data_IF_098879984122
#
_entry.id   IF_098879984122
#
_cell.length_a   1.000
_cell.length_b   1.000
_cell.length_c   1.000
_cell.angle_alpha   90.00
_cell.angle_beta   90.00
_cell.angle_gamma   90.00
#
_symmetry.space_group_name_H-M   'P 1'
#
loop_
_entity.id
_entity.type
_entity.pdbx_description
1 polymer ?
#
# COMPACT_ATOMS: atom_id res chain seq x y z
N UNK A 1 3.42 29.94 1.39
CA UNK A 1 2.90 28.84 2.03
C UNK A 1 2.02 28.70 1.07
N UNK A 2 2.25 27.06 0.72
CA UNK A 2 1.07 26.32 0.04
C UNK A 2 -0.03 25.49 0.69
N UNK A 3 -1.50 26.37 0.46
CA UNK A 3 -2.23 25.32 0.78
C UNK A 3 -2.76 23.82 0.01
N UNK A 4 -2.70 23.15 0.19
CA UNK A 4 -3.40 21.96 -0.58
C UNK A 4 -4.64 21.03 0.40
N UNK A 5 -5.50 20.71 -1.02
CA UNK A 5 -6.09 19.57 -0.68
C UNK A 5 -6.30 18.15 -1.22
N UNK A 6 -5.81 17.15 -0.09
CA UNK A 6 -5.41 15.74 -0.93
C UNK A 6 -6.95 15.20 -0.93
N UNK A 7 -7.08 14.39 -1.83
CA UNK A 7 -8.02 13.96 -2.02
C UNK A 7 -7.83 11.94 -2.24
N UNK A 8 -8.43 11.31 -1.13
CA UNK A 8 -8.39 10.02 -1.59
C UNK A 8 -8.84 9.54 -0.25
N UNK A 9 -8.56 7.88 -0.18
CA UNK A 9 -8.32 6.90 0.99
C UNK A 9 -7.87 7.37 2.42
N UNK A 10 -8.29 7.97 3.42
CA UNK A 10 -7.59 8.29 4.81
C UNK A 10 -6.38 7.15 4.97
N UNK A 11 -6.79 6.08 5.19
CA UNK A 11 -5.84 5.14 5.86
C UNK A 11 -4.34 5.24 4.56
N UNK A 12 -4.20 5.60 3.34
CA UNK A 12 -3.29 5.92 2.37
C UNK A 12 -2.44 7.44 2.34
N UNK A 13 -2.84 8.31 2.88
CA UNK A 13 -3.03 9.39 2.80
C UNK A 13 -2.77 10.53 4.55
N UNK A 14 -3.74 9.63 5.45
CA UNK A 14 -3.19 10.76 6.64
C UNK A 14 -1.83 10.47 7.15
N UNK A 15 -0.82 9.87 6.67
CA UNK A 15 0.66 9.93 7.48
C UNK A 15 1.16 10.72 6.59
N UNK A 16 0.62 10.93 5.46
CA UNK A 16 1.47 12.03 4.34
C UNK A 16 1.02 13.49 4.73
N UNK A 17 -0.34 13.50 4.91
CA UNK A 17 -0.62 14.95 5.57
C UNK A 17 -0.07 15.33 6.95
N UNK A 18 0.03 14.83 7.74
CA UNK A 18 0.89 14.83 8.98
C UNK A 18 2.45 14.71 8.91
N UNK A 19 2.85 14.66 7.80
CA UNK A 19 4.35 14.85 7.31
C UNK A 19 4.35 16.01 6.84
N UNK A 20 3.39 16.30 6.26
CA UNK A 20 3.61 17.85 5.09
C UNK A 20 2.92 18.81 6.48
N UNK A 21 2.36 18.89 7.10
CA UNK A 21 1.88 19.96 8.41
C UNK A 21 3.06 19.77 9.34
N UNK A 22 3.84 18.92 9.88
CA UNK A 22 4.74 19.46 10.47
C UNK A 22 6.25 19.74 9.81
N UNK A 23 5.78 19.51 8.54
CA UNK A 23 7.10 20.41 7.68
C UNK A 23 6.67 21.85 7.08
N UNK A 24 5.88 22.66 7.80
CA UNK A 24 5.14 23.84 7.33
C UNK A 24 4.38 24.06 6.29
N UNK A 25 3.54 22.82 6.09
CA UNK A 25 2.67 22.90 4.62
C UNK A 25 1.11 22.77 5.17
N UNK A 26 0.30 23.89 5.08
CA UNK A 26 -1.43 23.88 5.15
C UNK A 26 -1.91 22.44 4.22
N UNK A 27 -2.23 21.98 4.91
CA UNK A 27 -2.35 20.75 3.87
C UNK A 27 -4.34 20.48 4.97
N UNK A 28 -4.89 20.28 3.91
CA UNK A 28 -6.53 19.43 4.46
C UNK A 28 -6.84 17.86 3.43
N UNK A 29 -7.30 17.12 4.29
CA UNK A 29 -7.39 15.96 3.23
C UNK A 29 -9.36 16.10 3.32
N UNK A 30 -9.79 15.85 2.25
CA UNK A 30 -11.16 15.35 1.65
C UNK A 30 -10.96 13.69 1.81
N UNK A 31 -11.91 13.01 2.26
CA UNK A 31 -12.13 11.43 2.16
C UNK A 31 -13.83 11.22 2.48
N UNK A 32 -14.17 10.11 1.70
CA UNK A 32 -15.42 9.79 1.66
C UNK A 32 -15.53 9.18 3.18
N UNK A 33 -14.64 8.12 3.33
CA UNK A 33 -15.06 7.45 4.77
C UNK A 33 -13.89 8.10 5.93
N UNK A 34 -14.67 8.83 6.87
CA UNK A 34 -13.55 9.37 8.24
C UNK A 34 -13.52 8.60 9.37
N UNK A 35 -12.55 8.20 9.76
CA UNK A 35 -11.90 7.34 10.95
C UNK A 35 -11.91 8.33 11.73
N UNK A 36 -10.88 9.52 11.64
CA UNK A 36 -10.36 10.26 12.87
C UNK A 36 -11.12 11.50 13.22
N UNK A 37 -10.55 12.22 14.33
CA UNK A 37 -11.98 12.95 14.58
C UNK A 37 -10.62 14.29 14.35
N UNK A 38 -10.18 14.24 13.47
CA UNK A 38 -8.98 15.31 13.18
C UNK A 38 -9.93 16.43 12.44
N UNK A 39 -9.78 17.91 12.93
CA UNK A 39 -10.19 18.55 12.17
C UNK A 39 -9.39 19.07 10.82
N UNK A 40 -8.49 18.75 10.33
CA UNK A 40 -7.88 18.86 8.59
C UNK A 40 -8.24 17.93 7.97
N UNK A 41 -9.45 16.45 8.08
CA UNK A 41 -10.00 15.31 7.94
C UNK A 41 -10.98 16.23 7.37
N UNK A 42 -11.70 15.91 6.22
CA UNK A 42 -12.94 16.94 6.47
C UNK A 42 -13.72 15.65 5.10
N UNK A 43 -14.65 14.78 5.55
CA UNK A 43 -15.82 14.01 4.99
C UNK A 43 -16.48 14.58 3.90
N UNK A 44 -16.58 13.81 3.02
CA UNK A 44 -17.75 14.31 1.60
C UNK A 44 -19.04 14.15 2.27
N UNK A 45 -20.21 15.19 2.29
CA UNK A 45 -21.22 15.08 2.73
C UNK A 45 -21.98 13.91 1.78
N UNK A 46 -22.87 13.32 2.70
CA UNK A 46 -24.27 12.43 2.18
C UNK A 46 -23.35 10.88 2.00
N UNK A 47 -23.49 10.33 3.40
CA UNK A 47 -23.33 8.88 3.30
C UNK A 47 -24.12 8.27 2.43
N UNK A 48 -25.24 8.24 2.41
CA UNK A 48 -26.19 7.27 1.79
C UNK A 48 -25.61 7.76 -0.08
N UNK A 49 -25.85 8.69 -0.59
CA UNK A 49 -25.43 8.89 -1.82
C UNK A 49 -23.93 8.54 -2.52
N UNK A 50 -23.04 8.26 -0.86
CA UNK A 50 -21.65 7.59 -1.56
C UNK A 50 -21.90 5.74 -1.76
N UNK A 51 -22.83 5.65 -0.65
CA UNK A 51 -22.71 3.96 -0.81
C UNK A 51 -23.43 3.56 -2.08
N UNK A 52 -24.35 4.56 -2.35
CA UNK A 52 -25.46 4.57 -3.37
C UNK A 52 -24.49 4.31 -5.06
N UNK A 53 -23.10 5.44 -4.81
CA UNK A 53 -22.23 5.50 -5.92
C UNK A 53 -21.17 4.03 -5.83
N UNK A 54 -21.33 4.03 -5.17
CA UNK A 54 -20.44 2.78 -4.65
C UNK A 54 -20.83 0.85 -5.45
N UNK A 55 -22.10 1.39 -4.92
CA UNK A 55 -23.60 0.12 -5.48
C UNK A 55 -23.24 0.18 -6.95
N UNK A 56 -23.96 1.35 -7.46
CA UNK A 56 -24.05 1.53 -8.77
C UNK A 56 -22.48 1.04 -9.74
N UNK A 57 -21.70 1.22 -9.05
CA UNK A 57 -20.20 1.36 -10.18
C UNK A 57 -20.19 -0.71 -9.99
N UNK A 58 -20.50 -1.07 -9.01
CA UNK A 58 -20.16 -2.80 -8.47
C UNK A 58 -21.54 -3.25 -9.44
N UNK A 59 -22.63 -2.63 -9.74
CA UNK A 59 -23.77 -3.17 -10.40
C UNK A 59 -23.15 -3.28 -12.08
N UNK A 60 -22.59 -2.12 -12.63
CA UNK A 60 -22.07 -2.10 -13.65
C UNK A 60 -21.26 -3.35 -13.98
N UNK A 61 -20.36 -3.55 -13.14
CA UNK A 61 -19.08 -4.33 -12.96
C UNK A 61 -19.63 -5.56 -13.20
N UNK A 62 -20.97 -5.81 -12.49
CA UNK A 62 -21.34 -7.28 -12.08
C UNK A 62 -21.71 -7.55 -13.57
N UNK A 63 -22.68 -6.41 -14.26
CA UNK A 63 -23.70 -6.78 -15.48
C UNK A 63 -22.90 -7.13 -16.45
N UNK A 64 -21.51 -6.40 -16.89
CA UNK A 64 -20.65 -6.65 -17.42
C UNK A 64 -20.08 -8.05 -17.38
N UNK A 65 -19.55 -8.68 -16.09
CA UNK A 65 -19.30 -10.10 -15.90
C UNK A 65 -20.59 -11.20 -16.05
N UNK A 66 -21.53 -10.65 -17.12
CA UNK A 66 -22.74 -11.73 -17.18
C UNK A 66 -23.34 -12.15 -15.60
N UNK A 67 -23.88 -11.26 -15.25
CA UNK A 67 -24.47 -11.11 -13.18
C UNK A 67 -23.26 -12.28 -12.63
N UNK A 68 -22.02 -12.14 -12.62
CA UNK A 68 -20.96 -12.96 -11.80
C UNK A 68 -20.40 -11.78 -11.03
N UNK A 69 -19.66 -12.29 -10.03
CA UNK A 69 -19.26 -11.65 -8.95
C UNK A 69 -17.42 -12.29 -9.26
N UNK A 70 -17.18 -12.25 -10.47
CA UNK A 70 -15.64 -12.69 -11.38
C UNK A 70 -15.27 -11.08 -10.93
N UNK A 71 -14.25 -10.62 -9.86
CA UNK A 71 -13.05 -10.29 -10.05
C UNK A 71 -13.74 -9.02 -9.77
N UNK A 72 -14.99 -8.87 -9.36
CA UNK A 72 -15.77 -7.56 -8.94
C UNK A 72 -15.23 -6.64 -7.65
N UNK A 73 -14.50 -6.36 -7.04
CA UNK A 73 -13.43 -5.66 -6.40
C UNK A 73 -12.19 -5.86 -6.75
N UNK A 74 -11.75 -6.47 -7.43
CA UNK A 74 -10.07 -6.23 -8.13
C UNK A 74 -10.34 -5.15 -9.20
N UNK A 75 -11.05 -4.33 -9.51
CA UNK A 75 -11.39 -3.42 -10.90
C UNK A 75 -12.01 -2.51 -10.75
N UNK A 76 -11.86 -1.04 -10.83
CA UNK A 76 -12.54 -0.08 -10.82
C UNK A 76 -13.16 0.73 -12.08
N UNK A 77 -13.90 1.17 -12.64
CA UNK A 77 -14.09 2.25 -13.70
C UNK A 77 -14.31 3.75 -13.77
N UNK A 78 -14.59 3.84 -12.53
CA UNK A 78 -14.76 5.15 -12.02
C UNK A 78 -15.78 6.18 -12.61
N UNK A 79 -17.05 5.28 -13.18
CA UNK A 79 -18.29 5.60 -13.63
C UNK A 79 -19.03 6.88 -13.18
N UNK A 80 -19.00 7.07 -11.72
CA UNK A 80 -19.45 7.78 -10.30
C UNK A 80 -19.00 8.01 -9.66
N UNK A 81 -19.05 9.22 -9.10
CA UNK A 81 -18.15 10.42 -8.19
C UNK A 81 -19.01 11.40 -7.47
N UNK A 82 -18.23 12.24 -6.83
CA UNK A 82 -18.46 13.34 -6.06
C UNK A 82 -17.99 14.69 -6.77
N UNK A 83 -18.54 15.27 -7.11
CA UNK A 83 -18.13 16.74 -7.65
C UNK A 83 -17.24 17.58 -6.09
N UNK A 84 -16.05 18.14 -5.94
CA UNK A 84 -15.84 18.49 -5.22
C UNK A 84 -15.00 19.98 -5.45
N UNK A 85 -15.22 20.56 -6.88
CA UNK A 85 -14.81 21.69 -7.08
C UNK A 85 -15.53 23.14 -5.97
N UNK A 86 -16.67 22.67 -6.24
CA UNK A 86 -17.61 23.52 -5.05
C UNK A 86 -17.22 23.61 -3.58
N UNK A 87 -16.57 23.00 -3.50
CA UNK A 87 -16.36 22.80 -2.09
C UNK A 87 -15.10 23.88 -1.48
N UNK A 88 -15.03 24.49 0.05
CA UNK A 88 -13.85 25.37 0.76
C UNK A 88 -13.03 25.12 0.62
N UNK A 89 -12.54 23.95 0.66
CA UNK A 89 -11.20 23.06 0.69
C UNK A 89 -10.36 22.84 -0.54
N UNK A 90 -11.58 22.75 -1.66
CA UNK A 90 -10.87 22.51 -3.02
C UNK A 90 -10.52 24.29 -3.79
N UNK A 91 -11.65 25.17 -3.15
CA UNK A 91 -11.18 26.66 -3.63
C UNK A 91 -10.10 27.18 -2.89
N UNK A 92 -9.82 27.18 -1.86
CA UNK A 92 -9.15 27.86 -1.04
C UNK A 92 -7.54 26.94 -1.13
N UNK A 93 -7.29 25.34 -1.89
CA UNK A 93 -6.34 25.13 -2.34
C UNK A 93 -5.49 25.41 -3.25
N UNK A 94 -4.27 25.44 -3.28
CA UNK A 94 -2.75 25.87 -3.85
C UNK A 94 -2.99 24.82 -5.38
N UNK A 95 -2.80 23.20 -4.74
CA UNK A 95 -2.35 22.52 -5.53
C UNK A 95 -3.66 21.13 -4.94
N UNK A 96 -4.09 20.68 -6.28
CA UNK A 96 -4.76 19.55 -5.60
C UNK A 96 -4.09 18.05 -5.46
N UNK A 97 -4.35 17.28 -5.19
CA UNK A 97 -3.49 16.09 -4.45
C UNK A 97 -4.23 14.85 -4.84
N UNK A 98 -4.29 14.15 -5.77
CA UNK A 98 -5.27 13.25 -5.49
C UNK A 98 -4.18 11.57 -5.41
N UNK A 99 -5.04 11.00 -4.55
CA UNK A 99 -4.53 9.52 -3.98
C UNK A 99 -5.53 8.24 -4.48
N UNK A 100 -5.97 7.38 -3.77
CA UNK A 100 -7.06 6.31 -4.13
C UNK A 100 -8.27 7.06 -4.15
N UNK A 101 -9.01 7.29 -5.31
CA UNK A 101 -9.83 8.28 -5.26
C UNK A 101 -11.06 7.35 -6.31
N UNK A 102 -10.97 6.07 -6.13
CA UNK A 102 -11.93 4.95 -6.89
C UNK A 102 -12.86 4.47 -5.58
N UNK A 103 -13.55 3.34 -6.15
CA UNK A 103 -14.89 3.14 -4.97
C UNK A 103 -16.09 4.33 -5.23
N UNK A 104 -16.39 4.98 -6.39
CA UNK A 104 -17.57 6.03 -6.51
C UNK A 104 -17.18 7.52 -5.59
N UNK A 105 -15.88 7.47 -4.97
CA UNK A 105 -15.31 8.82 -4.31
C UNK A 105 -15.30 9.53 -5.69
N UNK A 106 -14.53 9.52 -6.75
CA UNK A 106 -14.37 10.30 -7.32
C UNK A 106 -14.63 9.81 -9.09
N UNK A 107 -15.48 10.33 -10.25
CA UNK A 107 -15.36 9.66 -11.18
C UNK A 107 -14.74 10.42 -12.31
N UNK A 108 -14.13 10.00 -13.66
CA UNK A 108 -13.49 10.45 -14.54
C UNK A 108 -13.79 11.73 -14.94
N UNK A 109 -15.28 12.13 -15.18
CA UNK A 109 -15.67 13.53 -14.82
C UNK A 109 -15.67 13.96 -13.82
N UNK A 110 -15.48 13.89 -12.63
CA UNK A 110 -15.13 14.93 -11.80
C UNK A 110 -13.66 15.27 -12.27
N UNK A 111 -12.95 14.30 -12.18
CA UNK A 111 -11.68 14.50 -12.20
C UNK A 111 -10.94 15.14 -13.16
N UNK A 112 -12.26 15.09 -14.10
CA UNK A 112 -12.13 16.28 -15.81
C UNK A 112 -12.30 17.49 -14.93
N UNK A 113 -13.24 17.50 -14.10
CA UNK A 113 -13.62 19.25 -13.50
C UNK A 113 -12.28 19.64 -12.87
N UNK A 114 -12.06 19.15 -12.01
CA UNK A 114 -10.34 19.33 -11.37
C UNK A 114 -9.59 19.81 -12.25
N UNK A 115 -9.10 18.89 -13.52
CA UNK A 115 -8.18 19.59 -13.87
C UNK A 115 -8.51 20.63 -15.05
N UNK A 116 -9.61 20.70 -15.72
CA UNK A 116 -10.23 21.47 -16.28
C UNK A 116 -9.85 23.31 -15.19
N UNK A 117 -9.83 23.15 -13.90
CA UNK A 117 -10.29 24.16 -12.79
C UNK A 117 -9.14 25.25 -12.78
N UNK A 118 -8.25 24.98 -13.79
CA UNK A 118 -6.74 25.58 -13.58
C UNK A 118 -5.48 25.66 -12.35
N UNK A 119 -6.39 24.70 -11.28
CA UNK A 119 -5.45 24.10 -10.48
C UNK A 119 -4.21 23.22 -10.41
N UNK A 120 -3.32 23.35 -10.55
CA UNK A 120 -2.05 22.71 -10.36
C UNK A 120 -2.43 21.23 -9.75
N UNK A 121 -2.14 20.09 -10.55
CA UNK A 121 -2.87 18.57 -10.02
C UNK A 121 -1.55 17.97 -10.03
N UNK A 122 -1.19 16.96 -8.67
CA UNK A 122 -0.25 16.13 -8.17
C UNK A 122 -1.34 14.74 -8.28
N UNK A 123 -1.05 13.43 -8.99
CA UNK A 123 -2.23 12.06 -8.86
C UNK A 123 -0.83 11.49 -7.87
N UNK A 124 -0.56 11.18 -6.99
CA UNK A 124 0.43 9.86 -6.38
C UNK A 124 -0.96 8.75 -6.51
N UNK A 125 0.05 7.85 -7.02
CA UNK A 125 -0.37 5.87 -7.62
C UNK A 125 0.03 5.40 -6.49
N UNK A 126 -0.63 4.89 -5.89
CA UNK A 126 -0.97 3.68 -4.96
C UNK A 126 -0.78 2.18 -5.21
N UNK A 127 -1.33 2.02 -6.81
CA UNK A 127 -1.33 0.73 -7.45
C UNK A 127 -1.01 1.30 -8.74
N UNK A 128 -1.78 0.56 -10.24
CA UNK A 128 -1.72 0.39 -11.13
C UNK A 128 -2.87 1.10 -12.19
N UNK A 129 -3.88 1.63 -10.79
CA UNK A 129 -5.13 1.86 -11.41
C UNK A 129 -4.99 3.33 -12.31
N UNK A 130 -4.54 4.34 -12.29
CA UNK A 130 -4.16 4.95 -13.11
C UNK A 130 -3.05 4.77 -14.48
N UNK A 131 -2.30 3.94 -14.36
CA UNK A 131 -1.89 3.52 -15.71
C UNK A 131 -2.10 2.25 -16.36
N UNK A 132 -3.51 1.46 -16.29
CA UNK A 132 -4.47 0.71 -16.61
C UNK A 132 -5.81 1.31 -16.99
N UNK A 133 -6.10 0.37 -18.29
CA UNK A 133 -7.65 1.07 -18.11
C UNK A 133 -8.50 0.32 -17.18
N UNK A 134 -8.52 -0.80 -16.09
CA UNK A 134 -10.02 -0.90 -14.93
C UNK A 134 -9.23 -1.51 -14.00
N UNK A 135 -8.11 -2.14 -13.93
CA UNK A 135 -7.19 -2.96 -12.52
C UNK A 135 -6.50 -1.95 -12.16
N UNK A 136 -6.29 -2.76 -10.70
CA UNK A 136 -4.81 -2.15 -9.78
C UNK A 136 -3.79 -2.73 -9.80
N UNK A 137 -3.95 -4.17 -9.90
CA UNK A 137 -2.52 -4.83 -10.77
C UNK A 137 -2.30 -5.23 -12.01
N UNK A 138 -1.55 -5.10 -12.60
CA UNK A 138 -1.84 -6.09 -14.18
C UNK A 138 -1.63 -7.34 -14.16
N UNK A 139 -1.03 -7.97 -13.23
CA UNK A 139 -0.17 -9.19 -13.20
C UNK A 139 0.76 -9.55 -14.14
N UNK A 140 -0.01 -10.53 -15.10
CA UNK A 140 0.85 -10.68 -16.18
C UNK A 140 0.17 -10.41 -17.31
N UNK A 141 -0.89 -9.80 -17.61
CA UNK A 141 -1.18 -8.83 -18.92
C UNK A 141 -0.67 -7.50 -18.95
N UNK A 142 -0.15 -7.39 -20.01
CA UNK A 142 0.90 -6.04 -20.77
C UNK A 142 0.29 -5.30 -21.46
N UNK A 143 -1.34 -5.20 -21.71
CA UNK A 143 -2.27 -4.51 -22.84
C UNK A 143 -2.31 -3.61 -22.55
N UNK A 144 -1.89 -3.03 -21.02
CA UNK A 144 -2.09 -1.45 -20.73
C UNK A 144 -1.13 -0.56 -21.36
N UNK A 145 0.04 -1.51 -21.89
CA UNK A 145 1.06 -1.15 -22.61
C UNK A 145 1.15 -0.33 -23.80
N UNK A 146 -0.17 -0.89 -24.82
CA UNK A 146 -0.66 -0.18 -25.80
C UNK A 146 -2.03 0.13 -25.84
N UNK A 147 -3.20 -0.73 -25.54
CA UNK A 147 -4.56 -0.34 -25.87
C UNK A 147 -5.33 -1.54 -24.56
N UNK A 148 -5.80 -0.90 -23.34
CA UNK A 148 -6.58 -2.34 -22.64
C UNK A 148 -7.54 -2.98 -23.84
N UNK A 149 -7.73 -4.56 -24.14
CA UNK A 149 -8.83 -5.04 -24.13
C UNK A 149 -9.21 -6.33 -23.97
N UNK A 150 -9.99 -6.85 -24.09
CA UNK A 150 -10.11 -8.75 -24.22
C UNK A 150 -9.62 -9.10 -22.35
N UNK A 151 -9.92 -8.16 -21.48
CA UNK A 151 -9.86 -8.14 -20.07
C UNK A 151 -9.55 -9.34 -19.59
N UNK A 152 -8.94 -10.18 -19.07
CA UNK A 152 -9.00 -11.26 -18.10
C UNK A 152 -9.48 -11.00 -16.88
N UNK A 153 -9.57 -9.65 -16.06
CA UNK A 153 -10.52 -9.38 -14.88
C UNK A 153 -12.12 -8.95 -14.97
N UNK A 154 -12.48 -9.81 -16.76
CA UNK A 154 -13.87 -9.49 -16.72
C UNK A 154 -14.19 -11.27 -17.45
N UNK A 155 -15.28 -11.40 -16.89
CA UNK A 155 -15.86 -12.78 -17.43
C UNK A 155 -15.49 -13.48 -18.77
N UNK A 156 -15.03 -14.64 -19.22
CA UNK A 156 -14.35 -14.98 -20.35
C UNK A 156 -13.26 -13.89 -21.09
N UNK A 157 -12.83 -13.23 -20.32
CA UNK A 157 -11.75 -12.65 -21.02
C UNK A 157 -12.30 -11.13 -21.61
N UNK A 158 -13.34 -10.57 -21.19
CA UNK A 158 -14.15 -10.12 -21.81
C UNK A 158 -14.64 -9.61 -23.41
N UNK A 159 -13.77 -8.55 -24.12
CA UNK A 159 -13.86 -8.88 -25.57
C UNK A 159 -13.20 -7.07 -26.39
N UNK A 160 -13.04 -7.02 -27.11
CA UNK A 160 -12.04 -6.51 -28.09
C UNK A 160 -13.03 -4.27 -27.18
N UNK A 161 -14.02 -4.53 -27.35
CA UNK A 161 -14.39 -3.12 -26.78
C UNK A 161 -15.87 -3.06 -25.33
N UNK A 162 -14.63 -3.79 -24.61
CA UNK A 162 -15.01 -4.01 -23.06
C UNK A 162 -15.07 -2.66 -22.15
N UNK A 163 -14.95 -2.89 -20.95
CA UNK A 163 -14.99 -1.75 -19.97
C UNK A 163 -13.71 -1.56 -19.65
N UNK A 164 -13.00 -2.50 -20.33
CA UNK A 164 -11.39 -1.56 -19.75
C UNK A 164 -10.76 -0.91 -21.22
N UNK A 165 -11.47 -1.02 -22.16
CA UNK A 165 -11.04 -0.43 -23.34
C UNK A 165 -11.87 0.82 -23.23
N UNK A 166 -13.16 0.76 -22.80
CA UNK A 166 -13.81 2.33 -22.26
C UNK A 166 -13.28 3.09 -21.89
N UNK A 167 -12.64 2.41 -20.89
CA UNK A 167 -12.04 3.21 -19.48
C UNK A 167 -10.80 3.70 -19.79
N UNK A 168 -9.75 2.58 -20.84
CA UNK A 168 -8.90 3.36 -20.59
C UNK A 168 -8.78 4.39 -22.19
N UNK A 169 -9.39 4.50 -22.53
CA UNK A 169 -9.61 5.09 -24.21
C UNK A 169 -10.49 6.61 -23.71
N UNK A 170 -11.65 6.52 -22.21
CA UNK A 170 -11.91 7.77 -21.64
C UNK A 170 -10.34 8.19 -20.77
N UNK A 171 -9.93 7.46 -19.95
CA UNK A 171 -8.47 7.90 -18.91
C UNK A 171 -7.39 8.74 -20.12
N UNK A 172 -7.45 8.16 -21.31
CA UNK A 172 -6.25 8.82 -22.66
C UNK A 172 -6.74 9.92 -22.75
N UNK A 173 -8.39 10.36 -23.18
CA UNK A 173 -8.94 11.56 -23.02
C UNK A 173 -8.78 12.76 -22.11
N UNK A 174 -8.71 12.12 -20.70
CA UNK A 174 -8.58 12.71 -19.86
C UNK A 174 -7.02 13.41 -19.28
N UNK A 175 -6.53 12.59 -19.54
CA UNK A 175 -4.82 12.85 -19.60
C UNK A 175 -4.33 13.81 -20.47
N UNK A 176 -5.01 14.52 -21.18
CA UNK A 176 -4.87 15.17 -22.13
C UNK A 176 -5.35 16.73 -21.92
N UNK A 177 -6.51 16.70 -20.90
CA UNK A 177 -7.20 18.05 -20.55
C UNK A 177 -6.10 19.07 -19.97
N UNK A 178 -5.05 18.60 -19.06
CA UNK A 178 -3.91 19.34 -18.49
C UNK A 178 -3.03 18.85 -18.05
N UNK A 179 -1.60 18.92 -17.97
CA UNK A 179 -1.15 18.35 -17.12
C UNK A 179 -1.25 18.02 -15.73
N UNK A 180 -0.95 16.82 -15.45
CA UNK A 180 -0.95 16.13 -14.13
C UNK A 180 0.94 15.49 -13.73
N UNK A 181 0.65 16.10 -12.79
CA UNK A 181 1.78 15.36 -12.03
C UNK A 181 2.09 14.31 -11.42
N UNK A 182 2.47 12.95 -11.79
CA UNK A 182 2.15 11.67 -11.69
C UNK A 182 3.47 11.30 -10.42
N UNK A 183 3.03 10.52 -9.33
CA UNK A 183 3.98 10.32 -8.12
C UNK A 183 3.58 8.68 -7.90
N UNK A 184 4.78 7.59 -7.95
CA UNK A 184 4.45 6.77 -7.53
C UNK A 184 5.38 6.06 -6.46
N UNK A 185 4.90 5.32 -5.38
CA UNK A 185 5.18 4.86 -4.34
C UNK A 185 6.54 4.30 -4.15
N UNK A 186 6.91 3.47 -5.17
CA UNK A 186 8.17 2.74 -5.54
C UNK A 186 8.58 2.89 -7.07
N UNK A 187 9.71 2.57 -7.09
CA UNK A 187 10.36 2.28 -8.33
C UNK A 187 9.77 1.72 -9.20
N UNK A 188 9.76 0.34 -8.72
CA UNK A 188 8.47 -0.80 -9.74
C UNK A 188 7.42 -0.25 -10.39
N UNK A 189 6.71 0.63 -9.43
CA UNK A 189 5.41 0.77 -9.85
C UNK A 189 5.54 2.62 -11.14
N UNK A 190 6.78 3.11 -11.08
CA UNK A 190 7.00 4.46 -12.24
C UNK A 190 7.59 3.31 -13.14
N UNK A 191 7.87 2.35 -13.46
CA UNK A 191 8.47 1.49 -14.10
C UNK A 191 7.34 1.02 -15.14
N UNK A 192 6.54 -0.19 -13.92
CA UNK A 192 5.49 -0.48 -14.74
C UNK A 192 4.00 0.91 -15.19
N UNK A 193 4.01 2.49 -14.62
CA UNK A 193 3.77 3.27 -15.37
C UNK A 193 4.45 3.73 -16.80
N UNK A 194 5.58 4.08 -16.37
CA UNK A 194 6.24 4.53 -17.77
C UNK A 194 6.18 3.61 -19.07
N UNK A 195 5.84 2.42 -18.73
CA UNK A 195 5.27 1.09 -19.96
C UNK A 195 4.16 1.66 -20.25
N UNK A 196 3.12 2.53 -19.73
CA UNK A 196 1.85 2.87 -20.42
C UNK A 196 1.56 3.70 -21.44
N UNK A 197 1.10 3.30 -21.94
CA UNK A 197 0.60 4.05 -23.30
C UNK A 197 -0.25 5.36 -22.42
N UNK A 198 -0.81 5.03 -21.79
CA UNK A 198 -1.83 6.45 -21.23
C UNK A 198 -0.87 7.20 -20.49
N UNK A 199 0.62 6.96 -20.11
CA UNK A 199 1.57 7.86 -19.89
C UNK A 199 2.73 8.57 -20.77
N UNK A 200 2.17 8.00 -21.69
CA UNK A 200 3.31 8.31 -23.29
C UNK A 200 3.67 10.12 -22.66
N UNK A 201 4.78 10.47 -22.65
CA UNK A 201 4.82 12.08 -22.21
C UNK A 201 4.55 12.92 -21.02
N UNK A 202 4.17 12.00 -19.71
CA UNK A 202 4.07 12.24 -18.75
C UNK A 202 4.97 12.16 -18.05
N UNK A 203 5.15 13.25 -16.73
CA UNK A 203 5.94 13.25 -15.86
C UNK A 203 5.58 12.45 -14.74
N UNK A 204 6.74 11.45 -14.17
CA UNK A 204 6.32 10.58 -13.43
C UNK A 204 7.51 10.83 -12.51
N UNK A 205 7.12 11.18 -11.16
CA UNK A 205 8.24 10.91 -9.98
C UNK A 205 8.21 10.25 -8.98
N UNK A 206 9.10 9.23 -8.54
CA UNK A 206 8.73 8.44 -7.26
C UNK A 206 9.11 9.17 -6.17
N UNK A 207 8.12 9.01 -5.08
CA UNK A 207 8.76 9.23 -3.90
C UNK A 207 7.67 8.47 -3.05
N UNK A 208 8.16 7.80 -2.09
CA UNK A 208 7.65 6.62 -1.28
C UNK A 208 6.85 7.20 -0.25
N UNK A 209 6.11 6.30 0.49
CA UNK A 209 5.03 6.53 1.94
C UNK A 209 6.29 7.24 2.80
N UNK A 210 5.36 8.01 3.43
CA UNK A 210 5.74 8.69 4.54
C UNK A 210 5.78 7.75 5.91
N UNK A 211 6.84 7.56 7.15
CA UNK A 211 6.31 7.12 8.12
C UNK A 211 6.86 7.52 9.07
N UNK A 212 6.30 7.79 10.52
CA UNK A 212 6.43 8.03 11.58
C UNK A 212 7.17 7.75 12.45
N UNK A 213 8.77 8.34 12.20
CA UNK A 213 9.79 7.22 12.97
C UNK A 213 10.33 7.75 14.51
N UNK A 214 9.37 8.51 15.36
CA UNK A 214 9.25 9.35 16.57
C UNK A 214 8.31 8.20 16.69
N UNK A 215 7.24 7.55 16.46
CA UNK A 215 6.11 6.66 16.66
C UNK A 215 6.91 5.03 16.57
N UNK A 216 7.35 4.68 15.25
CA UNK A 216 7.91 3.58 14.81
C UNK A 216 9.30 3.44 15.17
N UNK A 217 9.83 3.44 16.26
CA UNK A 217 11.59 3.30 16.54
C UNK A 217 11.63 1.54 17.95
N UNK A 218 13.08 1.41 17.43
CA UNK A 218 13.14 0.37 18.44
C UNK A 218 12.85 0.72 20.44
N UNK A 219 12.12 -0.37 20.94
CA UNK A 219 11.97 -0.14 22.09
C UNK A 219 12.41 -1.90 22.77
N UNK A 220 12.46 -1.50 24.03
CA UNK A 220 12.51 -2.87 24.77
C UNK A 220 11.40 -3.88 24.64
N UNK A 221 12.41 -4.74 24.38
CA UNK A 221 11.54 -6.57 23.89
C UNK A 221 10.94 -7.39 24.96
N UNK A 222 11.63 -7.25 26.20
CA UNK A 222 10.95 -7.70 26.91
C UNK A 222 9.74 -7.49 27.54
N UNK A 223 9.45 -5.56 27.69
CA UNK A 223 8.98 -4.83 28.25
C UNK A 223 7.56 -5.30 26.73
N UNK A 224 7.77 -4.67 25.35
CA UNK A 224 6.42 -5.22 24.28
C UNK A 224 6.00 -6.88 24.27
N UNK A 225 7.17 -7.78 24.60
CA UNK A 225 6.71 -9.35 25.37
C UNK A 225 5.53 -9.36 25.83
N UNK A 226 6.13 -8.91 27.60
CA UNK A 226 4.83 -8.91 28.36
C UNK A 226 3.60 -8.51 28.68
N UNK A 227 3.20 -7.13 26.96
CA UNK A 227 2.42 -6.77 26.77
C UNK A 227 0.80 -7.99 26.47
N UNK A 228 2.01 -8.55 25.70
CA UNK A 228 1.10 -9.61 24.53
C UNK A 228 1.34 -10.86 25.62
N UNK A 229 1.69 -11.24 26.17
CA UNK A 229 1.98 -12.39 27.17
C UNK A 229 2.83 -13.58 25.89
N UNK A 230 3.69 -12.64 25.61
CA UNK A 230 4.51 -13.92 24.66
C UNK A 230 5.86 -14.11 25.41
N UNK A 231 6.61 -15.69 25.08
CA UNK A 231 7.84 -16.28 25.54
C UNK A 231 8.74 -14.92 25.77
N UNK A 232 9.74 -14.48 26.56
CA UNK A 232 11.00 -14.08 26.02
C UNK A 232 11.90 -15.14 26.02
N UNK A 233 12.10 -16.38 25.89
CA UNK A 233 12.81 -17.90 25.25
C UNK A 233 12.62 -17.43 24.11
N UNK A 234 11.84 -17.76 23.82
CA UNK A 234 11.59 -18.06 22.01
C UNK A 234 11.67 -17.03 21.01
N UNK A 235 12.33 -17.56 19.72
CA UNK A 235 12.23 -16.73 18.52
C UNK A 235 11.21 -16.52 18.09
N UNK A 236 10.47 -15.51 17.55
CA UNK A 236 9.20 -15.07 17.07
C UNK A 236 9.48 -14.41 15.62
N UNK A 237 8.42 -14.91 14.84
CA UNK A 237 8.50 -14.26 14.04
C UNK A 237 7.03 -14.07 13.73
N UNK A 238 6.86 -12.32 13.29
CA UNK A 238 5.05 -12.39 12.80
C UNK A 238 4.69 -12.36 11.32
N UNK A 239 3.59 -12.58 11.35
CA UNK A 239 2.83 -12.18 10.51
C UNK A 239 1.56 -11.77 10.51
N UNK A 240 1.62 -10.87 9.65
CA UNK A 240 0.37 -9.65 9.96
C UNK A 240 -0.43 -9.40 8.23
N UNK A 241 -1.99 -9.72 8.72
CA UNK A 241 -2.99 -9.26 7.61
C UNK A 241 -4.28 -8.90 7.87
N UNK A 242 -4.91 -7.57 7.74
CA UNK A 242 -6.40 -7.25 7.82
C UNK A 242 -7.18 -8.64 7.65
N UNK A 243 -7.13 -9.68 6.61
CA UNK A 243 -7.75 -10.71 6.85
C UNK A 243 -6.16 -12.09 6.01
N UNK A 244 -6.58 -12.18 6.97
CA UNK A 244 -5.44 -14.24 6.89
C UNK A 244 -5.90 -14.57 5.89
N UNK A 245 -7.32 -14.82 5.31
CA UNK A 245 -7.61 -15.68 4.06
C UNK A 245 -7.32 -14.91 2.70
N UNK A 246 -7.03 -13.51 2.80
CA UNK A 246 -6.47 -13.07 1.38
C UNK A 246 -5.23 -13.50 1.06
N UNK A 247 -5.72 -14.28 -0.15
CA UNK A 247 -4.11 -15.32 -0.89
C UNK A 247 -3.51 -14.34 -1.73
N UNK A 248 -3.39 -12.90 -1.72
CA UNK A 248 -2.39 -12.24 -2.54
C UNK A 248 -1.54 -11.84 -1.15
N UNK A 249 -2.00 -12.15 0.40
CA UNK A 249 -1.18 -12.06 1.18
C UNK A 249 -0.11 -13.36 1.47
N UNK A 250 -0.43 -14.57 1.04
CA UNK A 250 0.81 -15.55 0.91
C UNK A 250 0.93 -16.28 1.48
N UNK A 251 -0.44 -16.24 2.36
CA UNK A 251 -0.40 -17.38 3.85
C UNK A 251 0.15 -18.90 3.79
N UNK A 252 0.12 -19.52 2.64
CA UNK A 252 -0.20 -20.48 2.08
C UNK A 252 1.55 -20.93 2.32
N UNK A 253 2.53 -19.98 1.42
CA UNK A 253 3.71 -19.99 1.27
C UNK A 253 4.35 -19.62 2.80
N UNK A 254 3.63 -18.86 3.80
CA UNK A 254 4.30 -18.64 5.00
C UNK A 254 3.99 -20.55 5.92
N UNK A 255 2.91 -21.04 5.42
CA UNK A 255 2.35 -22.61 5.69
C UNK A 255 3.58 -23.62 5.53
N UNK A 256 4.10 -23.40 4.05
CA UNK A 256 4.98 -24.60 3.30
C UNK A 256 6.35 -24.31 3.90
N UNK A 257 6.80 -23.09 4.39
CA UNK A 257 7.65 -22.40 4.89
C UNK A 257 8.00 -23.05 6.25
N UNK A 258 7.14 -22.82 7.08
CA UNK A 258 7.10 -23.34 8.55
C UNK A 258 7.56 -24.70 8.38
N UNK A 259 6.35 -25.50 7.74
CA UNK A 259 6.82 -27.52 7.18
C UNK A 259 7.91 -27.23 6.91
N UNK A 260 8.49 -26.93 6.28
CA UNK A 260 10.15 -26.78 5.39
C UNK A 260 11.16 -27.02 7.05
N UNK A 261 10.87 -25.57 7.58
CA UNK A 261 11.65 -25.62 8.35
C UNK A 261 11.40 -26.82 10.01
N UNK A 262 10.45 -26.99 10.13
CA UNK A 262 10.21 -28.19 10.90
C UNK A 262 11.03 -29.21 10.78
N UNK A 263 11.21 -29.55 9.52
CA UNK A 263 11.63 -30.98 8.70
C UNK A 263 13.25 -30.83 8.99
N UNK A 264 13.71 -29.69 8.46
CA UNK A 264 15.11 -29.46 7.99
C UNK A 264 15.36 -29.28 9.75
N UNK A 265 14.65 -28.66 10.71
CA UNK A 265 15.01 -27.90 12.32
C UNK A 265 14.62 -28.63 12.91
N UNK A 266 14.12 -29.51 13.37
CA UNK A 266 13.64 -30.33 14.05
C UNK A 266 13.43 -29.71 15.60
N UNK A 267 14.85 -29.20 15.69
CA UNK A 267 14.84 -28.57 17.27
C UNK A 267 14.57 -27.25 17.67
N UNK A 268 13.96 -26.99 16.63
CA UNK A 268 13.12 -25.25 16.72
C UNK A 268 11.72 -25.50 17.41
N UNK A 269 11.34 -26.77 17.03
CA UNK A 269 10.06 -27.23 17.46
C UNK A 269 9.78 -26.07 18.54
N UNK A 270 10.40 -25.95 19.56
CA UNK A 270 9.83 -25.82 21.23
C UNK A 270 10.90 -24.46 21.31
N UNK A 271 11.62 -23.84 20.41
CA UNK A 271 12.47 -22.52 20.24
C UNK A 271 11.95 -21.59 19.30
N UNK A 272 11.06 -21.92 18.28
CA UNK A 272 10.41 -21.23 17.17
C UNK A 272 9.04 -20.59 17.45
N UNK A 273 8.40 -19.39 17.43
CA UNK A 273 6.95 -19.54 17.31
C UNK A 273 6.65 -18.54 16.25
N UNK A 274 5.08 -18.35 15.93
CA UNK A 274 4.61 -17.22 15.15
C UNK A 274 3.76 -17.19 15.67
N UNK A 275 3.86 -15.55 15.90
CA UNK A 275 2.70 -14.38 16.03
C UNK A 275 2.03 -13.86 14.76
N UNK A 276 0.76 -14.41 15.05
CA UNK A 276 -0.20 -13.95 13.69
C UNK A 276 -1.28 -12.80 14.16
N UNK A 277 -1.23 -11.35 13.45
CA UNK A 277 -2.15 -10.38 13.79
C UNK A 277 -3.08 -9.97 12.77
N UNK A 278 -4.36 -10.23 13.23
CA UNK A 278 -5.30 -9.88 12.18
C UNK A 278 -6.50 -10.79 12.38
N UNK A 279 -7.62 -10.08 11.32
CA UNK A 279 -8.81 -10.69 11.33
C UNK A 279 -8.78 -12.72 11.35
N UNK A 280 -9.13 -13.44 12.18
CA UNK A 280 -9.40 -15.08 11.79
C UNK A 280 -7.87 -15.42 11.91
N UNK A 281 -7.04 -15.07 12.94
CA UNK A 281 -5.50 -15.05 13.28
C UNK A 281 -5.26 -17.03 13.61
N UNK A 282 -6.64 -16.98 14.86
CA UNK A 282 -6.51 -18.46 15.19
C UNK A 282 -6.75 -19.70 14.04
N UNK A 283 -7.15 -19.15 13.13
CA UNK A 283 -7.09 -20.29 12.02
C UNK A 283 -5.81 -20.96 11.62
N UNK A 284 -4.85 -20.54 11.70
CA UNK A 284 -3.57 -20.98 11.65
C UNK A 284 -2.99 -21.63 12.83
N UNK A 285 -3.65 -21.49 13.86
CA UNK A 285 -3.03 -22.98 15.01
C UNK A 285 -2.75 -24.28 14.54
N UNK A 286 -3.69 -24.75 13.60
CA UNK A 286 -3.86 -26.49 13.10
C UNK A 286 -2.94 -26.43 12.29
N UNK A 287 -2.62 -25.27 11.47
CA UNK A 287 -2.22 -25.45 10.17
C UNK A 287 -0.43 -25.34 10.27
N UNK A 288 -0.33 -24.85 11.04
CA UNK A 288 1.60 -24.00 11.39
C UNK A 288 2.29 -25.64 12.67
N UNK A 289 3.36 -25.95 12.18
CA UNK A 289 4.35 -26.72 13.36
C UNK A 289 5.03 -26.28 14.30
N UNK A 290 4.61 -24.81 14.47
CA UNK A 290 5.08 -24.13 15.31
C UNK A 290 4.21 -23.41 16.46
N UNK A 291 4.38 -23.25 17.70
CA UNK A 291 3.32 -22.77 17.84
C UNK A 291 3.02 -21.34 18.11
N UNK A 292 1.49 -21.07 17.47
CA UNK A 292 1.04 -19.79 17.15
C UNK A 292 0.19 -18.84 18.21
N UNK A 293 0.85 -17.68 17.85
CA UNK A 293 0.01 -16.84 19.09
C UNK A 293 -0.95 -15.86 18.51
N UNK A 294 -2.38 -16.19 18.62
CA UNK A 294 -2.89 -15.22 17.67
C UNK A 294 -3.43 -14.10 18.56
N UNK A 295 -3.06 -12.68 17.66
CA UNK A 295 -3.39 -11.64 18.44
C UNK A 295 -4.73 -11.18 17.17
N UNK A 296 -5.47 -10.52 17.95
CA UNK A 296 -6.84 -9.42 17.04
C UNK A 296 -6.20 -8.70 16.06
N UNK A 297 -6.93 -8.09 15.24
CA UNK A 297 -6.56 -6.70 14.67
C UNK A 297 -6.45 -5.55 15.72
N UNK A 298 -5.71 -5.20 15.50
CA UNK A 298 -5.31 -4.20 16.23
C UNK A 298 -5.40 -2.66 15.56
N UNK A 299 -6.07 -1.38 15.99
CA UNK A 299 -6.23 -0.29 15.05
C UNK A 299 -5.12 0.56 16.12
N UNK A 300 -4.67 0.67 17.12
CA UNK A 300 -4.12 1.44 17.89
C UNK A 300 -2.92 1.08 17.31
N UNK A 301 -2.17 2.68 16.72
CA UNK A 301 -0.68 2.57 16.24
C UNK A 301 0.43 1.96 17.43
N UNK A 302 0.35 2.57 18.65
CA UNK A 302 1.48 2.64 19.60
C UNK A 302 0.92 1.17 19.78
N UNK A 303 0.21 -0.02 19.77
CA UNK A 303 -0.25 -1.51 20.00
C UNK A 303 0.67 -1.90 19.21
N UNK A 304 0.46 -1.69 18.05
CA UNK A 304 1.04 -1.92 16.52
C UNK A 304 3.03 -2.24 16.84
N UNK A 305 3.23 -0.75 17.63
CA UNK A 305 4.85 -0.88 17.88
C UNK A 305 5.33 -1.39 18.72
N UNK A 306 4.29 -2.00 19.73
CA UNK A 306 4.85 -3.18 20.59
C UNK A 306 4.66 -4.18 20.14
N UNK A 307 4.07 -4.64 18.75
CA UNK A 307 3.74 -6.17 18.76
C UNK A 307 5.13 -6.18 17.24
N UNK A 308 5.39 -5.28 16.94
CA UNK A 308 6.69 -5.11 15.98
C UNK A 308 7.96 -5.64 16.84
N UNK A 309 7.85 -4.87 17.83
CA UNK A 309 8.85 -4.58 18.98
C UNK A 309 9.21 -6.24 20.17
N UNK A 310 8.26 -6.41 19.77
CA UNK A 310 8.25 -8.00 20.64
C UNK A 310 8.79 -9.09 20.01
N UNK A 311 8.61 -9.08 18.31
CA UNK A 311 9.51 -10.10 17.68
C UNK A 311 10.35 -9.86 16.83
N UNK A 312 11.27 -11.59 16.42
CA UNK A 312 12.68 -11.24 16.09
C UNK A 312 12.27 -10.98 14.41
N UNK A 313 11.42 -10.99 13.90
CA UNK A 313 11.60 -11.31 12.07
C UNK A 313 10.11 -10.96 11.90
N UNK A 314 9.84 -9.98 10.89
CA UNK A 314 8.50 -9.39 10.10
C UNK A 314 8.75 -10.34 8.51
N UNK A 315 7.40 -11.74 8.41
CA UNK A 315 7.35 -12.32 7.07
C UNK A 315 6.47 -11.79 6.53
N UNK A 316 6.52 -11.27 4.87
CA UNK A 316 5.76 -10.87 4.09
C UNK A 316 5.72 -11.35 2.62
N UNK A 317 5.15 -12.86 2.81
CA UNK A 317 4.93 -13.60 1.74
C UNK A 317 3.83 -13.09 0.70
N UNK A 318 3.92 -12.07 0.34
CA UNK A 318 2.78 -11.43 -0.74
C UNK A 318 3.24 -11.79 -1.81
N UNK A 319 1.74 -11.63 -2.63
CA UNK A 319 2.05 -12.34 -4.29
C UNK A 319 1.86 -10.76 -5.07
N UNK A 320 1.68 -9.29 -4.30
CA UNK A 320 1.33 -8.51 -5.01
C UNK A 320 1.25 -7.40 -4.10
N UNK A 321 2.59 -6.29 -4.36
CA UNK A 321 2.52 -5.15 -3.49
C UNK A 321 3.36 -4.10 -4.20
N UNK A 322 2.77 -3.04 -3.84
CA UNK A 322 3.58 -1.51 -4.59
C UNK A 322 4.60 -1.37 -3.11
N UNK A 323 4.19 -0.50 -2.63
CA UNK A 323 5.20 -0.13 -1.26
C UNK A 323 4.45 -1.04 0.08
N UNK A 324 5.09 -1.84 0.93
CA UNK A 324 4.08 -2.27 2.03
C UNK A 324 4.29 -1.51 3.23
N UNK A 325 3.96 -0.96 3.91
CA UNK A 325 3.95 0.21 4.66
C UNK A 325 4.47 -0.66 5.97
N UNK A 326 3.99 -1.73 5.92
CA UNK A 326 4.34 -3.21 7.30
C UNK A 326 5.70 -3.68 7.15
N UNK A 327 6.73 -3.75 5.98
CA UNK A 327 7.72 -3.34 5.94
C UNK A 327 8.55 -2.37 6.74
N UNK A 328 8.02 -1.05 6.49
CA UNK A 328 8.71 0.48 7.11
C UNK A 328 8.42 0.24 7.98
N UNK A 329 7.21 -0.13 8.86
CA UNK A 329 6.92 -0.19 10.00
C UNK A 329 7.93 -1.10 11.14
N UNK A 330 7.58 -2.35 10.64
CA UNK A 330 8.53 -3.30 10.84
C UNK A 330 10.41 -2.99 11.11
N UNK A 331 10.89 -2.83 10.04
CA UNK A 331 11.98 -2.03 9.74
C UNK A 331 12.70 -0.95 10.66
N UNK A 332 11.71 0.02 10.95
CA UNK A 332 11.96 1.17 11.56
C UNK A 332 12.07 1.14 13.31
N UNK A 333 10.97 -0.36 13.32
CA UNK A 333 11.38 -1.00 14.91
C UNK A 333 12.65 -1.83 15.52
N UNK A 334 13.64 -1.88 14.24
CA UNK A 334 14.66 -2.63 14.14
C UNK A 334 14.22 -4.05 14.09
N UNK A 335 13.30 -4.47 13.16
CA UNK A 335 12.97 -5.78 12.83
C UNK A 335 13.23 -6.18 11.56
N UNK A 336 14.31 -7.10 10.92
CA UNK A 336 14.36 -7.38 9.86
C UNK A 336 13.21 -8.63 8.85
N UNK A 337 12.97 -8.05 8.00
CA UNK A 337 12.17 -8.50 6.93
C UNK A 337 12.43 -9.80 6.19
N UNK A 338 11.29 -10.72 5.44
CA UNK A 338 11.43 -11.51 4.96
C UNK A 338 10.20 -11.60 4.27
N UNK A 339 10.89 -11.34 2.65
CA UNK A 339 9.75 -11.12 1.76
C UNK A 339 10.27 -11.84 0.32
N UNK A 340 8.98 -11.87 -0.22
CA UNK A 340 9.21 -12.37 -1.88
C UNK A 340 9.78 -10.95 -2.57
N UNK A 341 10.61 -11.28 -4.06
CA UNK A 341 11.07 -10.51 -5.29
C UNK A 341 9.68 -10.41 -5.95
N UNK A 342 8.61 -9.66 -5.73
CA UNK A 342 7.79 -8.84 -6.06
C UNK A 342 7.18 -7.31 -5.72
N UNK A 343 6.74 -6.63 -6.35
CA UNK A 343 6.57 -5.23 -6.27
C UNK A 343 7.78 -4.49 -6.24
N UNK A 344 7.61 -3.10 -4.90
CA UNK A 344 8.69 -2.74 -4.37
C UNK A 344 8.93 -3.56 -2.88
N UNK A 345 8.77 -4.54 -2.34
CA UNK A 345 9.71 -5.07 -1.62
C UNK A 345 11.11 -5.00 -1.70
N UNK A 346 11.65 -5.57 -2.52
CA UNK A 346 12.98 -5.28 -3.21
C UNK A 346 13.63 -4.25 -2.61
N UNK A 347 12.90 -3.36 -3.28
CA UNK A 347 13.13 -1.83 -2.58
C UNK A 347 13.53 -1.43 -1.28
N UNK A 348 12.72 -1.93 -0.57
CA UNK A 348 13.20 -1.97 0.86
C UNK A 348 14.15 -2.62 1.55
N UNK A 349 13.74 -3.92 1.10
CA UNK A 349 14.75 -4.96 1.56
C UNK A 349 16.33 -5.28 1.18
N UNK A 350 17.13 -5.06 1.37
CA UNK A 350 18.39 -5.20 0.93
C UNK A 350 19.06 -6.37 1.37
N UNK A 351 18.71 -7.25 0.35
CA UNK A 351 19.03 -8.57 0.60
C UNK A 351 20.22 -8.68 0.89
N UNK A 352 20.22 -10.14 2.05
CA UNK A 352 21.32 -10.36 3.18
C UNK A 352 22.02 -8.90 4.09
N UNK A 353 21.38 -8.02 3.46
CA UNK A 353 22.07 -6.35 4.45
C UNK A 353 21.51 -6.05 5.93
N UNK A 354 20.09 -5.78 5.32
CA UNK A 354 18.46 -5.75 6.44
C UNK A 354 17.60 -6.25 6.26
N UNK A 355 17.32 -7.64 5.80
CA UNK A 355 16.35 -8.84 5.90
C UNK A 355 16.84 -9.72 4.82
N UNK A 356 16.07 -10.54 4.15
CA UNK A 356 15.89 -11.09 3.07
C UNK A 356 15.00 -10.96 1.67
N UNK A 357 15.23 -11.21 0.73
CA UNK A 357 14.56 -10.93 -0.55
C UNK A 357 14.31 -12.58 -0.77
N UNK A 358 13.43 -13.13 -0.97
CA UNK A 358 12.86 -14.67 -1.08
C UNK A 358 12.63 -14.41 -2.52
N UNK A 359 13.15 -15.62 -3.37
CA UNK A 359 12.36 -16.11 -4.69
C UNK A 359 10.70 -16.07 -4.56
N UNK A 360 10.12 -15.20 -5.95
CA UNK A 360 8.70 -15.11 -5.71
C UNK A 360 7.72 -16.81 -5.88
N UNK A 361 7.24 -16.90 -5.16
CA UNK A 361 6.44 -18.11 -5.14
C UNK A 361 7.36 -19.32 -4.22
N UNK A 362 8.25 -19.18 -4.03
CA UNK A 362 9.38 -20.25 -3.15
C UNK A 362 8.82 -20.34 -2.18
N UNK A 363 8.75 -21.11 -1.39
CA UNK A 363 8.61 -21.86 0.19
C UNK A 363 9.85 -21.89 0.55
N UNK A 364 10.80 -22.84 -0.37
CA UNK A 364 11.91 -23.18 0.12
C UNK A 364 12.76 -22.31 0.44
N UNK A 365 12.61 -21.02 -0.44
CA UNK A 365 13.95 -19.93 -0.29
C UNK A 365 13.04 -18.84 0.80
N UNK A 366 11.79 -18.92 1.09
CA UNK A 366 11.61 -17.98 2.13
C UNK A 366 11.36 -18.46 3.55
N UNK A 367 11.73 -19.94 3.41
CA UNK A 367 12.00 -21.12 4.27
C UNK A 367 13.64 -20.59 5.03
N UNK A 368 14.24 -20.23 4.12
CA UNK A 368 15.96 -20.28 4.07
C UNK A 368 16.13 -18.77 4.58
N UNK A 369 15.38 -17.72 3.91
CA UNK A 369 15.37 -16.39 4.42
C UNK A 369 14.62 -16.26 6.28
N UNK A 370 14.09 -16.88 6.71
CA UNK A 370 13.61 -17.01 7.78
C UNK A 370 14.45 -17.58 8.61
N UNK A 371 15.39 -19.08 8.40
CA UNK A 371 16.62 -19.29 8.72
C UNK A 371 17.77 -18.56 9.06
N UNK A 372 17.85 -18.00 7.45
CA UNK A 372 19.35 -17.06 7.95
C UNK A 372 19.19 -15.69 8.78
N UNK A 373 17.36 -15.30 9.01
CA UNK A 373 17.85 -14.03 9.86
C UNK A 373 17.39 -14.47 11.28
N UNK A 374 17.11 -15.52 11.42
CA UNK A 374 17.10 -16.09 12.66
C UNK A 374 18.25 -16.51 13.47
N UNK A 375 19.29 -17.11 12.90
CA UNK A 375 20.35 -17.77 12.79
C UNK A 375 21.74 -16.57 12.44
N UNK A 376 21.56 -14.92 12.04
CA UNK A 376 22.92 -14.50 11.97
C UNK A 376 23.27 -13.69 13.20
N UNK A 377 24.41 -14.56 13.32
CA UNK A 377 25.33 -13.68 14.40
C UNK A 377 25.31 -12.28 14.51
N UNK A 378 25.50 -11.58 13.66
CA UNK A 378 24.96 -10.24 13.73
C UNK A 378 23.88 -9.57 13.35
N UNK A 379 22.87 -10.13 14.18
CA UNK A 379 21.40 -9.97 14.17
C UNK A 379 21.24 -8.54 14.60
N UNK A 380 22.11 -7.63 15.43
CA UNK A 380 22.13 -6.28 16.15
C UNK A 380 22.58 -5.92 14.88
N UNK A 381 23.27 -5.61 14.15
CA UNK A 381 23.76 -5.06 13.05
C UNK A 381 22.79 -4.85 12.16
N UNK A 382 22.26 -6.44 11.88
CA UNK A 382 20.95 -6.75 10.50
C UNK A 382 19.72 -5.39 11.01
N UNK A 383 19.58 -5.22 12.57
CA UNK A 383 18.69 -4.71 12.94
C UNK A 383 19.00 -3.23 12.51
N UNK A 384 20.29 -2.97 12.92
CA UNK A 384 20.59 -1.63 12.81
C UNK A 384 20.50 -1.15 11.45
N UNK A 385 20.47 -1.61 10.28
CA UNK A 385 21.01 -1.46 9.11
C UNK A 385 19.20 -1.79 8.79
N UNK A 386 18.77 -2.05 9.00
CA UNK A 386 16.77 -2.02 8.76
C UNK A 386 16.52 -0.66 9.18
N UNK A 387 16.83 -0.02 10.57
CA UNK A 387 16.73 1.10 11.09
C UNK A 387 17.60 2.40 9.93
N UNK A 388 18.09 2.07 9.40
CA UNK A 388 19.09 3.12 8.82
C UNK A 388 18.48 2.72 7.74
N UNK A 389 17.89 2.18 7.04
CA UNK A 389 16.92 2.26 5.70
C UNK A 389 16.16 3.25 5.70
N UNK A 390 15.13 2.94 6.47
CA UNK A 390 14.24 3.55 7.12
C UNK A 390 14.43 4.92 7.41
N UNK A 391 14.91 5.25 8.19
CA UNK A 391 15.11 6.77 8.41
C UNK A 391 16.02 7.37 7.33
N UNK A 392 16.79 6.86 6.67
CA UNK A 392 17.29 7.43 5.54
C UNK A 392 16.26 7.96 3.83
N UNK A 393 15.60 7.14 4.19
CA UNK A 393 14.56 7.16 2.32
C UNK A 393 13.22 7.29 2.76
N UNK A 394 12.54 7.00 4.10
CA UNK A 394 10.91 7.07 4.37
C UNK A 394 10.44 7.61 5.33
N UNK A 395 11.43 8.82 6.21
CA UNK A 395 11.08 9.11 7.19
C UNK A 395 10.38 10.33 6.78
N UNK A 396 9.18 11.13 7.93
CA UNK A 396 8.62 12.28 7.24
C UNK A 396 9.32 13.33 6.53
N UNK A 397 10.23 13.73 7.27
CA UNK A 397 10.81 15.06 7.18
C UNK A 397 11.38 15.16 5.51
N UNK A 398 11.99 13.86 5.21
CA UNK A 398 12.64 13.68 3.79
C UNK A 398 11.98 13.44 3.07
N UNK A 399 10.41 12.65 3.19
CA UNK A 399 9.29 12.23 2.27
C UNK A 399 8.79 13.81 1.64
N UNK A 400 8.15 14.52 2.69
CA UNK A 400 8.08 16.15 2.85
C UNK A 400 8.66 16.54 2.10
N UNK A 401 9.96 17.14 2.21
CA UNK A 401 11.18 17.68 1.35
C UNK A 401 10.51 17.34 -0.24
N UNK A 402 10.59 16.16 -0.67
CA UNK A 402 10.42 15.63 -1.61
C UNK A 402 8.99 16.24 -2.04
N UNK A 403 7.94 15.69 -1.78
CA UNK A 403 6.68 16.51 -2.25
C UNK A 403 6.19 18.01 -1.81
N UNK A 404 7.30 18.71 -1.68
CA UNK A 404 7.69 20.52 -1.46
C UNK A 404 8.28 20.95 -2.78
N UNK A 405 9.48 20.07 -3.01
CA UNK A 405 10.06 20.24 -4.24
C UNK A 405 9.28 19.85 -5.43
N UNK A 406 8.61 19.17 -5.47
CA UNK A 406 7.49 18.94 -6.31
C UNK A 406 5.99 19.84 -6.59
N UNK A 407 5.57 20.49 -5.47
CA UNK A 407 4.31 21.15 -5.11
C UNK A 407 5.46 22.81 -5.56
N UNK A 408 5.89 22.92 -5.31
CA UNK A 408 7.33 24.56 -5.44
C UNK A 408 7.22 24.42 -7.25
N UNK A 409 7.54 23.17 -7.74
CA UNK A 409 8.08 23.13 -9.51
C UNK A 409 6.84 23.38 -10.11
N UNK A 410 5.77 22.30 -9.76
CA UNK A 410 4.49 23.10 -10.48
C UNK A 410 3.34 24.24 -10.25
N UNK A 411 3.65 25.08 -8.76
CA UNK A 411 3.12 25.77 -8.94
C UNK A 411 4.43 27.21 -9.53
N UNK A 412 5.22 27.14 -9.73
CA UNK A 412 6.02 27.93 -10.20
C UNK A 412 6.44 29.06 -9.01
N UNK A 413 6.29 28.71 -7.67
CA UNK A 413 7.15 29.59 -6.29
C UNK A 413 8.44 29.61 -6.32
N UNK A 414 9.15 28.42 -6.90
CA UNK A 414 10.53 28.59 -6.92
C UNK A 414 11.18 28.15 -8.35
N UNK A 415 11.56 29.60 -9.14
CA UNK A 415 11.76 29.64 -11.21
C UNK A 415 13.38 30.51 -10.57
#
# INVERSE_FOLDING_TARGET
EIAQCLVGSEMCIRDRMESLKNNGIKAKMLVRDKQTDQISVVRLKSNWLQVWKFMWERIVIWSANRFRRYHLFDVDIANTGTDITSLPEFRQADVIHLHWINQGMLSLNDIRKILTSGKPVVWTMHDMWPCTGICHYARECNNYQQECHDCPYIYKGGGRKDLSYRTFRKKQKLYSYAPIHFVTCSHWLKEQAQTSALFEGKSVTNIPNAINTNLFKPMNKKEARAKFMLPEGKKLVLFGSLKITDKRKGVDYLIGACKLLAEKHPEWKDSLGVVVFGNQSQQLQEQLPFHVYPLPYIKNEHEVVNIYNAVDLFAIPSLEENLPNMIMEAMACGVPCVGFNVGGIPEMIDHLHNGYVAQYKSSEDFANGIHWILTEPEYNELSAQACRKVLGNYSESIVAKKYTDVYNKITGKYA
#
